data_IF_727229229147
#
_entry.id   IF_727229229147
#
_cell.length_a   1.000
_cell.length_b   1.000
_cell.length_c   1.000
_cell.angle_alpha   90.00
_cell.angle_beta   90.00
_cell.angle_gamma   90.00
#
_symmetry.space_group_name_H-M   'P 1'
#
loop_
_entity.id
_entity.type
_entity.pdbx_description
1 polymer ?
#
# COMPACT_ATOMS: atom_id res chain seq x y z
N UNK A 1 12.93 -39.37 -12.89
CA UNK A 1 13.82 -38.42 -11.84
C UNK A 1 14.26 -36.64 -12.83
N UNK A 2 14.05 -37.04 -14.23
CA UNK A 2 13.82 -35.61 -14.58
C UNK A 2 13.26 -34.94 -14.87
N UNK A 3 11.84 -35.03 -14.86
CA UNK A 3 10.74 -34.43 -14.73
C UNK A 3 10.13 -33.45 -13.86
N UNK A 4 10.82 -34.51 -11.89
CA UNK A 4 11.23 -33.59 -10.84
C UNK A 4 11.83 -32.60 -10.81
N UNK A 5 13.12 -32.41 -11.40
CA UNK A 5 14.38 -31.57 -11.37
C UNK A 5 13.91 -30.29 -12.79
N UNK A 6 13.04 -30.43 -13.90
CA UNK A 6 12.63 -29.60 -14.91
C UNK A 6 11.79 -29.02 -13.59
N UNK A 7 10.44 -29.41 -12.92
CA UNK A 7 9.73 -28.09 -12.15
C UNK A 7 10.04 -28.04 -10.98
N UNK A 8 11.22 -28.43 -10.25
CA UNK A 8 12.23 -27.60 -9.44
C UNK A 8 13.27 -26.70 -9.59
N UNK A 9 13.39 -26.56 -10.80
CA UNK A 9 14.09 -25.13 -12.08
C UNK A 9 13.32 -24.36 -12.11
N UNK A 10 11.62 -24.83 -12.29
CA UNK A 10 10.30 -23.66 -13.09
C UNK A 10 10.21 -23.04 -11.98
N UNK A 11 9.91 -23.89 -10.61
CA UNK A 11 9.75 -23.02 -9.20
C UNK A 11 10.84 -22.02 -8.92
N UNK A 12 12.13 -22.43 -8.96
CA UNK A 12 13.18 -21.57 -8.78
C UNK A 12 13.10 -20.49 -9.06
N UNK A 13 13.21 -20.45 -10.34
CA UNK A 13 12.99 -19.32 -11.98
C UNK A 13 11.40 -18.19 -11.57
N UNK A 14 10.38 -19.26 -11.07
CA UNK A 14 9.33 -18.30 -10.70
C UNK A 14 9.48 -17.54 -9.47
N UNK A 15 9.77 -18.18 -8.29
CA UNK A 15 10.22 -17.64 -7.33
C UNK A 15 11.00 -16.81 -7.13
N UNK A 16 12.34 -16.53 -8.17
CA UNK A 16 12.90 -15.28 -8.51
C UNK A 16 12.39 -14.47 -9.05
N UNK A 17 11.71 -15.04 -10.05
CA UNK A 17 11.11 -13.79 -10.56
C UNK A 17 10.08 -13.00 -10.29
N UNK A 18 9.62 -13.77 -9.20
CA UNK A 18 8.33 -13.01 -8.32
C UNK A 18 8.91 -11.72 -6.84
N UNK A 19 10.16 -12.15 -7.09
CA UNK A 19 10.79 -10.94 -6.04
C UNK A 19 11.41 -9.52 -6.50
N UNK A 20 11.48 -9.78 -8.08
CA UNK A 20 11.92 -8.68 -8.90
C UNK A 20 10.75 -7.26 -8.98
N UNK A 21 9.51 -7.87 -8.44
CA UNK A 21 7.78 -7.15 -8.98
C UNK A 21 7.74 -6.79 -7.23
N UNK A 22 8.90 -6.94 -6.30
CA UNK A 22 8.01 -6.03 -5.02
C UNK A 22 8.68 -4.45 -5.14
N UNK A 23 7.29 -3.93 -5.07
CA UNK A 23 7.61 -2.63 -4.94
C UNK A 23 7.49 -2.07 -3.23
N UNK A 24 8.09 -1.28 -3.34
CA UNK A 24 8.79 -0.69 -1.95
C UNK A 24 7.65 0.34 -1.26
N UNK A 25 7.06 -0.38 -0.26
CA UNK A 25 6.68 0.46 0.36
C UNK A 25 6.76 0.82 1.64
N UNK A 26 5.69 1.86 2.09
CA UNK A 26 6.27 2.43 3.31
C UNK A 26 5.48 2.85 4.58
N UNK A 27 5.21 2.14 5.56
CA UNK A 27 4.52 2.30 6.95
C UNK A 27 4.74 3.02 7.93
N UNK A 28 4.00 4.40 7.90
CA UNK A 28 4.51 5.38 8.99
C UNK A 28 2.68 5.64 10.14
N UNK A 29 3.11 5.71 11.14
CA UNK A 29 2.13 6.10 12.11
C UNK A 29 1.84 7.20 12.58
N UNK A 30 0.67 7.27 13.00
CA UNK A 30 -0.47 8.65 12.59
C UNK A 30 -0.29 8.23 14.06
N UNK A 31 -1.73 9.59 14.25
CA UNK A 31 -2.56 9.39 15.87
C UNK A 31 -3.89 9.18 15.54
N UNK A 32 -4.30 8.47 14.31
CA UNK A 32 -5.68 7.72 14.32
C UNK A 32 -5.25 6.36 13.39
N UNK A 33 -4.10 6.10 13.28
CA UNK A 33 -3.48 4.97 12.86
C UNK A 33 -2.60 4.85 11.87
N UNK A 34 -1.86 3.33 11.35
CA UNK A 34 -0.89 3.54 10.23
C UNK A 34 -1.61 3.51 9.12
N UNK A 35 -0.62 3.88 8.14
CA UNK A 35 -0.90 4.71 7.06
C UNK A 35 0.59 3.90 6.12
N UNK A 36 0.06 2.85 5.46
CA UNK A 36 0.78 2.96 4.28
C UNK A 36 0.98 3.65 2.74
N UNK A 37 2.17 3.56 2.43
CA UNK A 37 2.57 4.49 1.21
C UNK A 37 3.53 4.12 0.77
N UNK A 38 3.94 4.73 -0.92
CA UNK A 38 4.69 3.85 -1.60
C UNK A 38 6.23 5.10 -1.69
N UNK A 39 6.93 4.60 -2.10
CA UNK A 39 8.60 5.44 -2.80
C UNK A 39 8.44 5.92 -4.18
N UNK A 40 8.16 6.84 -4.39
CA UNK A 40 8.49 7.71 -6.12
C UNK A 40 9.45 8.22 -6.04
N UNK A 41 10.12 8.37 -7.45
CA UNK A 41 10.76 9.24 -7.94
C UNK A 41 10.18 10.49 -8.27
N UNK A 42 10.33 11.79 -8.26
CA UNK A 42 10.41 12.99 -8.63
C UNK A 42 10.43 13.01 -10.21
N UNK A 43 10.52 14.07 -11.05
CA UNK A 43 10.77 14.01 -12.08
C UNK A 43 12.86 14.43 -12.14
N UNK A 44 13.04 15.11 -10.83
CA UNK A 44 14.17 15.66 -10.97
C UNK A 44 15.05 14.69 -9.84
N UNK A 45 14.68 13.01 -9.81
CA UNK A 45 15.92 12.50 -9.51
C UNK A 45 15.57 11.74 -8.06
N UNK A 46 14.61 13.24 -7.29
CA UNK A 46 14.67 12.76 -5.52
C UNK A 46 13.50 11.55 -5.40
N UNK A 47 13.70 10.54 -4.51
CA UNK A 47 13.53 10.13 -3.98
C UNK A 47 11.64 10.63 -3.10
N UNK A 48 10.62 10.47 -2.82
CA UNK A 48 9.63 10.62 -1.97
C UNK A 48 8.59 9.80 -1.64
N UNK A 49 8.34 9.89 -0.17
CA UNK A 49 7.02 8.90 0.24
C UNK A 49 5.90 9.57 0.05
N UNK A 50 5.31 8.90 -0.59
CA UNK A 50 3.80 9.55 -1.25
C UNK A 50 2.55 8.56 -0.76
N UNK A 51 1.60 9.29 0.18
CA UNK A 51 0.67 9.01 0.78
C UNK A 51 -0.79 9.51 0.44
N UNK A 52 -1.47 8.97 -0.46
CA UNK A 52 -2.70 8.93 -1.10
C UNK A 52 -4.32 8.61 -0.08
N UNK A 53 -5.15 9.54 -0.17
CA UNK A 53 -6.51 9.06 -0.13
C UNK A 53 -6.48 8.69 1.81
N UNK A 54 -5.46 9.15 2.59
CA UNK A 54 -5.38 8.93 3.68
C UNK A 54 -6.65 9.82 4.18
N UNK A 55 -7.99 9.38 5.20
CA UNK A 55 -9.29 10.04 5.67
C UNK A 55 -8.43 10.47 6.52
N UNK A 56 -9.18 11.74 6.76
CA UNK A 56 -8.72 12.84 7.82
C UNK A 56 -10.19 13.00 8.40
N UNK A 57 -10.92 12.46 8.38
CA UNK A 57 -12.71 12.55 8.55
C UNK A 57 -13.72 11.43 8.02
N UNK A 58 -14.23 11.16 9.01
CA UNK A 58 -15.71 10.35 8.15
C UNK A 58 -16.59 10.63 7.33
N UNK A 59 -16.63 9.96 6.33
CA UNK A 59 -17.34 10.76 5.06
C UNK A 59 -18.68 11.30 5.24
N UNK A 60 -19.10 12.43 4.37
CA UNK A 60 -19.73 13.70 4.94
C UNK A 60 -21.21 12.78 4.52
N UNK A 61 -21.41 11.79 4.26
CA UNK A 61 -22.67 11.18 3.43
C UNK A 61 -23.64 10.89 4.59
N UNK A 62 -25.25 10.34 4.33
CA UNK A 62 -26.35 9.99 4.84
C UNK A 62 -26.32 10.86 5.72
N UNK A 63 -26.58 10.47 7.52
CA UNK A 63 -27.29 11.55 8.16
C UNK A 63 -26.01 12.69 8.95
N UNK A 64 -24.93 12.14 7.99
CA UNK A 64 -23.73 12.87 8.71
C UNK A 64 -23.46 14.42 7.41
N UNK A 65 -24.24 14.10 6.29
CA UNK A 65 -24.12 15.48 5.46
C UNK A 65 -24.48 17.02 6.09
N UNK A 66 -24.05 17.89 5.86
CA UNK A 66 -24.27 19.16 6.74
C UNK A 66 -24.11 18.91 8.43
N UNK A 67 -23.39 17.99 8.88
CA UNK A 67 -22.76 17.80 10.17
C UNK A 67 -20.90 18.58 10.01
N UNK A 68 -20.67 18.66 11.19
CA UNK A 68 -19.54 18.85 11.54
C UNK A 68 -18.26 17.66 11.62
N UNK A 69 -17.81 18.06 11.11
CA UNK A 69 -16.71 16.74 10.84
C UNK A 69 -16.37 15.55 11.91
N UNK A 70 -16.69 14.28 12.11
CA UNK A 70 -16.12 13.14 12.51
C UNK A 70 -14.58 12.33 12.09
N UNK A 71 -14.10 12.25 13.12
CA UNK A 71 -12.90 11.80 13.37
C UNK A 71 -13.14 10.45 13.32
N UNK A 72 -12.41 9.70 13.02
CA UNK A 72 -11.82 8.34 12.83
C UNK A 72 -11.01 7.83 12.88
N UNK A 73 -10.90 6.64 14.07
CA UNK A 73 -9.66 5.95 14.14
C UNK A 73 -9.82 4.56 13.54
N UNK A 74 -8.69 4.09 12.66
CA UNK A 74 -8.80 2.79 12.10
C UNK A 74 -7.90 1.88 12.68
N UNK A 75 -8.19 0.67 12.89
CA UNK A 75 -7.72 -0.28 13.47
C UNK A 75 -6.97 -1.10 12.09
N UNK A 76 -5.74 -1.12 11.68
CA UNK A 76 -4.65 -1.80 11.35
C UNK A 76 -4.39 -0.83 10.45
N UNK A 77 -3.61 -0.98 9.39
CA UNK A 77 -2.56 -0.45 7.99
C UNK A 77 -3.80 0.30 7.21
N UNK A 78 -3.47 1.41 6.44
CA UNK A 78 -4.92 1.90 5.35
C UNK A 78 -3.90 1.51 4.11
N UNK A 79 -4.32 0.67 3.13
CA UNK A 79 -3.97 0.54 1.61
C UNK A 79 -3.53 1.86 0.82
N UNK A 80 -2.86 2.32 0.06
CA UNK A 80 -2.92 3.64 -0.99
C UNK A 80 -4.58 3.10 -1.97
N UNK A 81 -4.91 4.32 -1.92
CA UNK A 81 -5.76 4.35 -2.85
C UNK A 81 -5.25 4.45 -4.40
N UNK A 82 -5.44 3.65 -5.01
CA UNK A 82 -5.00 2.99 -6.37
C UNK A 82 -4.05 2.27 -6.81
N UNK A 83 -4.02 1.15 -5.83
CA UNK A 83 -3.45 -0.32 -5.73
C UNK A 83 -4.54 -1.07 -6.88
N UNK A 84 -5.72 -0.96 -7.37
CA UNK A 84 -6.53 -1.32 -8.05
C UNK A 84 -5.87 -1.71 -10.11
#
# INVERSE_FOLDING_TARGET
>A
MEIVALLARWCVLALALARLTQGSHVVRDTSYGKVRGNVTATTGGKQVQVFLGVPYARGPVGDRRFKVRCYTFWSGELKPVGDR
#
